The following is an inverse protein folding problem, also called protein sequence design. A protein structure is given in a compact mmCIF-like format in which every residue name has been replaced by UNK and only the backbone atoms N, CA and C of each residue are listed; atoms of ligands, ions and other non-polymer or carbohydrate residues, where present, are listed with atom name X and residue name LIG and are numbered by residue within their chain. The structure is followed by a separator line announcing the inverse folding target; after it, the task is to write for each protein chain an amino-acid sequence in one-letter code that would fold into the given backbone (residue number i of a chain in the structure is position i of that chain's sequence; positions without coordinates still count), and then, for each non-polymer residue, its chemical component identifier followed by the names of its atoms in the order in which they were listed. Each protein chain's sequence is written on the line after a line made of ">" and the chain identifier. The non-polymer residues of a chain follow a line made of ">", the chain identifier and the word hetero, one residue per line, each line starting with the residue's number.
data_IF_577428335472
#
_entry.id   IF_577428335472
#
_cell.length_a   1.000
_cell.length_b   1.000
_cell.length_c   1.000
_cell.angle_alpha   90.00
_cell.angle_beta   90.00
_cell.angle_gamma   90.00
#
_symmetry.space_group_name_H-M   'P 1'
#
loop_
_entity.id
_entity.type
_entity.pdbx_description
1 polymer ?
#
# COMPACT_ATOMS: atom_id res chain seq x y z
N UNK A 1 -18.46 11.34 9.69
CA UNK A 1 -18.76 12.81 10.03
C UNK A 1 -20.10 13.84 9.80
N UNK A 2 -20.62 14.63 10.26
CA UNK A 2 -21.63 15.04 9.58
C UNK A 2 -21.04 16.24 9.03
N UNK A 3 -21.73 17.10 7.80
CA UNK A 3 -21.47 18.45 7.10
C UNK A 3 -21.11 19.21 7.84
N UNK A 4 -21.12 19.63 9.14
CA UNK A 4 -20.36 20.78 9.78
C UNK A 4 -19.59 20.62 10.73
N UNK A 5 -19.13 19.18 11.08
CA UNK A 5 -17.93 18.68 11.05
C UNK A 5 -16.68 18.82 9.88
N UNK A 6 -16.98 19.09 8.96
CA UNK A 6 -16.48 19.13 7.79
C UNK A 6 -16.00 20.64 7.69
N UNK A 7 -17.26 21.70 7.40
CA UNK A 7 -17.39 22.94 7.50
C UNK A 7 -16.59 24.07 9.02
N UNK A 8 -16.15 23.25 9.43
CA UNK A 8 -15.69 23.64 10.61
C UNK A 8 -14.10 22.94 10.66
N UNK A 9 -13.97 22.32 10.15
CA UNK A 9 -11.86 21.80 10.01
C UNK A 9 -11.73 22.70 8.74
N UNK A 10 -12.53 22.76 7.80
CA UNK A 10 -12.00 23.72 6.87
C UNK A 10 -11.91 25.16 7.23
N UNK A 11 -12.77 25.61 8.05
CA UNK A 11 -12.65 26.89 8.65
C UNK A 11 -11.31 27.43 9.53
N UNK A 12 -10.96 26.11 10.07
CA UNK A 12 -9.79 26.12 11.20
C UNK A 12 -8.66 25.93 10.29
N UNK A 13 -8.74 24.92 9.53
CA UNK A 13 -7.02 24.99 8.14
C UNK A 13 -7.23 26.85 7.79
N UNK A 14 -8.05 27.47 6.99
CA UNK A 14 -8.39 28.40 6.51
C UNK A 14 -7.87 29.44 7.18
N UNK A 15 -7.66 29.37 8.64
CA UNK A 15 -6.89 30.32 9.73
C UNK A 15 -5.90 29.80 10.11
N UNK A 16 -5.41 28.97 9.78
CA UNK A 16 -4.14 28.56 9.79
C UNK A 16 -3.90 28.03 11.11
N UNK A 17 -4.85 27.74 12.01
CA UNK A 17 -5.03 26.76 13.49
C UNK A 17 -4.86 25.54 12.96
N UNK A 18 -4.82 24.94 11.77
CA UNK A 18 -4.53 23.24 11.26
C UNK A 18 -3.37 23.53 10.43
N UNK A 19 -1.89 23.54 11.18
CA UNK A 19 -1.57 23.16 9.73
C UNK A 19 -0.48 22.02 9.08
N UNK A 20 -1.17 21.37 10.28
CA UNK A 20 -0.77 19.69 9.71
C UNK A 20 -1.75 18.73 9.77
N UNK A 21 -1.39 17.49 8.75
CA UNK A 21 -1.97 16.31 8.96
C UNK A 21 -1.43 15.59 8.93
N UNK A 22 -1.82 13.82 9.99
CA UNK A 22 -1.02 12.82 9.53
C UNK A 22 -1.58 12.23 9.28
N UNK A 23 -1.58 10.50 8.93
CA UNK A 23 -2.47 9.53 9.03
C UNK A 23 -1.63 8.27 10.09
N UNK A 24 -2.65 7.99 10.48
CA UNK A 24 -2.55 6.52 11.79
C UNK A 24 -2.94 5.13 10.55
N UNK A 25 -1.49 4.24 10.80
CA UNK A 25 -1.39 2.91 10.62
C UNK A 25 -2.68 2.07 10.46
N UNK A 26 -3.53 2.14 11.53
CA UNK A 26 -4.46 1.55 10.99
C UNK A 26 -5.26 1.60 9.41
N UNK A 27 -5.18 3.05 9.63
CA UNK A 27 -6.05 3.44 8.68
C UNK A 27 -5.60 3.06 6.84
N UNK A 28 -4.22 2.16 6.86
CA UNK A 28 -3.15 1.70 6.01
C UNK A 28 -4.07 0.18 5.40
N UNK A 29 -4.29 0.13 6.95
CA UNK A 29 -4.87 -1.77 6.92
C UNK A 29 -5.72 -1.74 6.06
N UNK A 30 -6.98 -0.53 6.32
CA UNK A 30 -8.14 -0.86 5.86
C UNK A 30 -8.36 -0.70 4.62
N UNK A 31 -7.51 0.17 3.96
CA UNK A 31 -7.48 0.52 2.08
C UNK A 31 -6.38 -0.40 1.42
N UNK A 32 -6.04 -1.09 1.47
CA UNK A 32 -5.95 -2.44 1.16
C UNK A 32 -4.31 -2.22 0.75
N UNK A 33 -3.41 -1.26 1.15
CA UNK A 33 -1.84 -0.98 1.48
C UNK A 33 -1.52 -0.48 0.20
N UNK A 34 -2.17 0.33 -0.60
CA UNK A 34 -1.79 0.81 -1.72
C UNK A 34 -1.58 2.15 -1.64
N UNK A 35 -0.33 2.42 -1.71
CA UNK A 35 -0.38 3.90 -2.01
C UNK A 35 -0.34 4.66 -3.18
N UNK A 36 -0.37 3.99 -3.99
CA UNK A 36 -0.92 4.80 -5.63
C UNK A 36 -2.20 4.66 -5.90
N UNK A 37 -2.99 4.02 -5.34
CA UNK A 37 -4.71 4.27 -5.43
C UNK A 37 -5.32 4.51 -3.99
N UNK A 38 -6.63 4.73 -4.28
CA UNK A 38 -7.79 4.91 -3.03
C UNK A 38 -7.08 6.64 -2.61
N UNK A 39 -7.45 5.94 -1.09
CA UNK A 39 -7.48 7.18 -0.30
C UNK A 39 -6.42 7.83 0.08
N UNK A 40 -4.91 6.51 -0.04
CA UNK A 40 -3.92 7.57 -0.50
C UNK A 40 -3.21 7.89 -1.15
N UNK A 41 -3.38 7.61 -2.32
CA UNK A 41 -2.92 8.22 -3.71
C UNK A 41 -4.02 10.42 -3.59
N UNK A 42 -4.67 10.51 -3.09
CA UNK A 42 -5.38 11.55 -2.71
C UNK A 42 -4.26 12.31 -1.60
N UNK A 43 -3.54 11.81 -0.72
CA UNK A 43 -2.16 12.35 -0.22
C UNK A 43 -1.45 13.33 -0.90
N UNK A 44 -1.22 13.33 -2.50
CA UNK A 44 -0.61 13.94 -3.36
C UNK A 44 -1.40 15.11 -3.36
N UNK A 45 -2.63 15.64 -3.07
CA UNK A 45 -3.19 16.99 -2.70
C UNK A 45 -2.54 17.78 -2.08
N UNK A 46 -2.09 17.01 -0.99
CA UNK A 46 -1.32 18.03 0.33
C UNK A 46 0.04 19.08 -0.31
N UNK A 47 0.71 18.56 -1.38
CA UNK A 47 1.21 19.02 -1.69
C UNK A 47 1.36 20.51 -2.52
N UNK A 48 -0.16 20.88 -2.79
CA UNK A 48 -0.64 21.91 -2.78
C UNK A 48 -1.84 22.48 -1.86
N UNK A 49 -1.70 22.08 -0.84
CA UNK A 49 -2.81 22.31 0.33
C UNK A 49 -1.95 23.40 1.51
N UNK A 50 -2.84 23.98 1.84
CA UNK A 50 -2.23 25.08 3.29
C UNK A 50 -2.22 24.37 4.52
N UNK A 51 -2.27 23.20 4.49
CA UNK A 51 -2.03 22.29 5.83
C UNK A 51 -1.08 20.90 4.99
N UNK A 52 0.35 21.10 5.54
CA UNK A 52 1.25 19.66 5.28
C UNK A 52 0.97 18.56 5.35
N UNK A 53 1.22 17.59 4.92
CA UNK A 53 1.47 16.36 5.34
C UNK A 53 2.16 15.75 5.65
N UNK A 54 2.15 15.47 7.11
CA UNK A 54 3.29 14.75 7.91
C UNK A 54 3.31 13.63 8.23
N UNK A 55 4.58 12.73 7.62
CA UNK A 55 4.16 11.15 8.34
C UNK A 55 5.56 11.00 9.52
N UNK A 56 5.24 10.36 10.20
CA UNK A 56 6.60 9.64 11.32
C UNK A 56 7.30 8.82 10.51
N UNK A 57 8.43 8.70 10.78
CA UNK A 57 9.08 7.58 10.64
C UNK A 57 8.88 6.56 11.53
N UNK A 58 7.98 6.01 12.59
CA UNK A 58 7.46 5.09 13.14
C UNK A 58 5.80 4.67 11.94
N UNK A 59 5.53 5.55 11.58
CA UNK A 59 4.56 5.46 10.65
C UNK A 59 5.31 4.62 9.45
N UNK A 60 5.97 5.55 8.34
CA UNK A 60 6.46 4.76 7.21
C UNK A 60 6.80 3.61 7.57
N UNK A 61 7.79 3.37 8.81
CA UNK A 61 8.59 1.99 9.04
C UNK A 61 7.16 0.92 9.34
N UNK A 62 6.53 1.17 9.94
CA UNK A 62 5.05 0.16 10.03
C UNK A 62 4.13 -0.11 8.54
N UNK A 63 4.27 0.67 7.88
CA UNK A 63 3.67 1.05 6.39
C UNK A 63 4.42 0.06 5.51
N UNK A 64 5.57 -0.17 5.43
CA UNK A 64 6.84 -0.60 4.88
C UNK A 64 7.03 -2.39 5.43
N UNK A 65 6.36 -2.61 6.40
CA UNK A 65 6.18 -3.86 7.28
C UNK A 65 5.45 -4.58 6.90
N UNK A 66 4.34 -4.12 7.04
CA UNK A 66 2.82 -4.06 5.88
C UNK A 66 2.76 -4.53 4.51
N UNK A 67 3.20 -3.61 3.95
CA UNK A 67 3.36 -3.78 2.59
C UNK A 67 4.38 -5.46 2.45
N UNK A 68 5.81 -4.90 3.07
CA UNK A 68 6.26 -6.14 2.65
C UNK A 68 5.76 -7.92 2.84
N UNK A 69 5.13 -7.67 4.30
CA UNK A 69 4.42 -8.82 4.32
C UNK A 69 3.12 -9.25 3.54
N UNK A 70 1.96 -8.31 2.91
CA UNK A 70 1.32 -8.31 2.07
C UNK A 70 2.03 -9.11 0.83
N UNK A 71 3.12 -8.32 0.47
CA UNK A 71 3.86 -8.87 -0.76
C UNK A 71 4.03 -10.32 -0.28
N UNK A 72 4.75 -10.48 0.69
CA UNK A 72 5.53 -12.12 0.55
C UNK A 72 4.07 -13.01 0.67
N UNK A 73 3.17 -12.80 1.53
CA UNK A 73 2.02 -13.90 1.82
C UNK A 73 1.44 -13.98 -0.06
N UNK A 74 1.25 -12.92 -0.99
CA UNK A 74 0.29 -12.96 -2.06
C UNK A 74 1.45 -13.94 -3.01
N UNK A 75 3.25 -13.19 -2.78
CA UNK A 75 3.89 -14.27 -3.57
C UNK A 75 3.80 -16.17 -3.23
N UNK A 76 3.55 -15.90 -1.81
CA UNK A 76 3.95 -17.71 -1.47
C UNK A 76 2.63 -18.18 -2.01
N UNK A 77 1.51 -17.52 -2.03
CA UNK A 77 0.27 -17.73 -2.06
C UNK A 77 0.24 -18.30 -4.02
N UNK A 78 0.61 -17.50 -4.63
CA UNK A 78 0.63 -17.41 -5.80
C UNK A 78 1.10 -18.89 -6.53
N UNK A 79 2.59 -19.56 -5.49
CA UNK A 79 3.32 -20.23 -5.95
C UNK A 79 2.72 -21.36 -5.54
N UNK A 80 1.84 -21.18 -4.27
CA UNK A 80 1.27 -22.96 -4.23
C UNK A 80 -0.33 -22.97 -5.25
N UNK A 81 -0.84 -21.77 -5.65
CA UNK A 81 -1.55 -21.83 -6.54
C UNK A 81 -1.34 -22.08 -7.77
N UNK A 82 -0.33 -22.18 -8.22
CA UNK A 82 0.14 -22.59 -9.76
C UNK A 82 0.38 -24.29 -9.14
N UNK A 83 0.89 -24.40 -8.45
CA UNK A 83 1.76 -25.47 -8.47
C UNK A 83 0.29 -26.78 -8.42
N UNK A 84 -0.78 -26.31 -7.61
CA UNK A 84 -1.87 -26.82 -7.66
C UNK A 84 -2.62 -26.78 -9.08
N UNK A 85 -2.39 -26.09 -9.32
CA UNK A 85 -2.80 -25.95 -11.33
C UNK A 85 -2.41 -26.78 -11.77
N UNK A 86 -1.47 -27.19 -11.78
CA UNK A 86 -0.35 -28.05 -12.22
C UNK A 86 -1.13 -29.42 -12.38
N UNK A 87 -1.20 -29.92 -10.96
CA UNK A 87 -1.53 -30.55 -10.39
C UNK A 87 -2.90 -31.55 -10.96
N UNK A 88 -3.96 -30.71 -10.77
CA UNK A 88 -5.16 -30.71 -10.99
C UNK A 88 -5.79 -30.33 -12.66
N UNK A 89 -5.11 -29.32 -13.06
CA UNK A 89 -5.85 -29.21 -14.08
C UNK A 89 -5.17 -29.44 -15.73
N UNK A 90 -4.09 -30.44 -15.26
CA UNK A 90 -3.14 -30.91 -16.45
C UNK A 90 -2.24 -29.61 -17.12
N UNK A 91 -1.71 -28.96 -16.13
CA UNK A 91 -0.81 -27.44 -16.84
C UNK A 91 0.22 -28.33 -16.86
N UNK A 92 0.62 -27.92 -18.25
CA UNK A 92 2.48 -28.43 -18.85
C UNK A 92 3.39 -28.17 -17.79
N UNK A 93 3.90 -28.88 -17.16
CA UNK A 93 5.35 -28.74 -16.09
C UNK A 93 5.82 -27.33 -16.51
N UNK A 94 6.57 -28.06 -17.76
CA UNK A 94 7.79 -26.74 -18.44
C UNK A 94 7.22 -25.47 -18.14
N UNK A 95 6.17 -24.82 -18.09
CA UNK A 95 5.32 -23.23 -18.25
C UNK A 95 5.37 -22.98 -16.89
N UNK A 96 5.36 -24.26 -15.74
CA UNK A 96 5.84 -23.68 -14.48
C UNK A 96 7.11 -23.49 -14.04
N UNK A 97 8.19 -24.22 -14.30
CA UNK A 97 9.55 -24.07 -14.58
C UNK A 97 9.53 -22.58 -15.50
N UNK A 98 9.37 -22.48 -16.36
CA UNK A 98 9.43 -20.99 -16.79
C UNK A 98 9.01 -19.93 -15.92
N UNK A 99 7.76 -19.74 -15.40
CA UNK A 99 7.23 -19.07 -14.54
C UNK A 99 7.88 -19.47 -13.42
N UNK A 100 8.40 -20.06 -12.62
CA UNK A 100 8.93 -20.52 -11.16
C UNK A 100 10.69 -19.49 -11.82
N UNK A 101 11.34 -19.61 -12.66
CA UNK A 101 12.71 -19.26 -13.44
C UNK A 101 12.38 -17.59 -13.38
N UNK A 102 11.41 -16.64 -13.63
CA UNK A 102 11.10 -15.82 -13.95
C UNK A 102 10.56 -14.90 -12.27
N UNK A 103 9.73 -16.15 -11.82
CA UNK A 103 9.63 -15.54 -10.36
C UNK A 103 10.42 -15.58 -9.41
N UNK A 104 11.52 -16.27 -9.53
CA UNK A 104 13.09 -15.91 -9.00
C UNK A 104 13.54 -14.91 -9.29
N UNK A 105 13.58 -14.14 -10.65
CA UNK A 105 14.40 -12.95 -11.01
C UNK A 105 13.63 -11.89 -11.02
N UNK A 106 12.07 -11.76 -10.06
CA UNK A 106 11.51 -10.78 -9.65
C UNK A 106 11.92 -9.99 -8.47
N UNK A 107 11.87 -8.81 -7.85
CA UNK A 107 12.66 -8.08 -6.78
C UNK A 107 11.56 -8.42 -5.92
N UNK A 108 12.44 -8.32 -4.90
CA UNK A 108 12.42 -9.02 -3.43
C UNK A 108 11.25 -7.68 -3.14
N UNK A 109 10.30 -8.61 -2.04
CA UNK A 109 9.27 -7.96 -1.33
C UNK A 109 9.75 -6.22 -1.05
N UNK A 110 10.49 -6.54 -0.42
CA UNK A 110 11.69 -5.18 0.40
C UNK A 110 11.91 -3.80 -0.62
N UNK A 111 12.46 -4.87 -1.57
CA UNK A 111 12.33 -3.87 -3.14
C UNK A 111 11.21 -3.01 -4.02
N UNK A 112 10.25 -3.90 -3.75
CA UNK A 112 8.95 -3.51 -4.14
C UNK A 112 8.66 -2.74 -3.50
N UNK A 113 8.44 -2.88 -2.21
CA UNK A 113 8.47 -1.63 -1.21
C UNK A 113 8.80 -0.55 -1.18
N UNK A 114 10.39 -0.31 -1.47
CA UNK A 114 10.91 0.82 -1.91
C UNK A 114 10.66 1.52 -2.87
N UNK A 115 9.90 0.78 -3.70
CA UNK A 115 9.52 1.48 -5.40
C UNK A 115 8.00 2.19 -4.91
N UNK A 116 7.33 1.70 -3.77
CA UNK A 116 5.80 2.40 -3.72
C UNK A 116 6.15 3.14 -2.14
N UNK A 117 6.89 3.82 -1.90
CA UNK A 117 6.72 4.91 -0.69
C UNK A 117 7.91 5.61 -0.94
#
# INVERSE_FOLDING_TARGET
>A
MSSEEYAEIRLRIAQKKISAITVDTTTFDDHGMRLDRGIFSQLKQFNRHPANLVISEVVLREIGRHLTKSITTKKERFGRDMSDAADFVGFDQKYLEEINTKFAELPSPQEICKLQI
#
